data_IF_495988974603
#
_entry.id   IF_495988974603
#
_cell.length_a   1.000
_cell.length_b   1.000
_cell.length_c   1.000
_cell.angle_alpha   90.00
_cell.angle_beta   90.00
_cell.angle_gamma   90.00
#
_symmetry.space_group_name_H-M   'P 1'
#
loop_
_entity.id
_entity.type
_entity.pdbx_description
1 polymer ?
#
# COMPACT_ATOMS: atom_id res chain seq x y z
N UNK A 1 -22.12 -53.41 25.09
CA UNK A 1 -20.91 -53.97 25.00
C UNK A 1 -20.49 -54.25 23.31
N UNK A 2 -20.75 -52.80 23.00
CA UNK A 2 -19.10 -52.09 23.13
C UNK A 2 -18.01 -53.44 22.71
N UNK A 3 -17.62 -52.95 21.84
CA UNK A 3 -16.09 -52.70 21.52
C UNK A 3 -15.49 -52.67 19.62
N UNK A 4 -15.03 -51.45 19.87
CA UNK A 4 -14.32 -50.98 19.11
C UNK A 4 -14.08 -51.59 17.88
N UNK A 5 -14.62 -50.87 16.78
CA UNK A 5 -14.37 -49.86 15.61
C UNK A 5 -13.40 -48.93 15.81
N UNK A 6 -12.48 -48.75 16.47
CA UNK A 6 -11.43 -47.49 16.91
C UNK A 6 -10.85 -47.26 15.63
N UNK A 7 -11.49 -45.56 15.74
CA UNK A 7 -10.27 -44.63 14.86
C UNK A 7 -9.39 -45.06 13.70
N UNK A 8 -9.75 -44.74 12.53
CA UNK A 8 -9.49 -43.67 11.54
C UNK A 8 -10.50 -43.89 10.29
N UNK A 9 -11.33 -43.61 10.72
CA UNK A 9 -12.37 -42.65 9.66
C UNK A 9 -12.97 -41.32 9.72
N UNK A 10 -12.42 -40.73 10.55
CA UNK A 10 -12.42 -39.57 11.04
C UNK A 10 -12.36 -38.60 9.33
N UNK A 11 -12.67 -37.91 8.74
CA UNK A 11 -12.71 -37.37 7.91
C UNK A 11 -13.13 -35.61 8.76
N UNK A 12 -11.72 -34.67 8.86
CA UNK A 12 -11.72 -33.71 9.09
C UNK A 12 -12.16 -32.41 8.22
N UNK A 13 -13.64 -31.89 8.45
CA UNK A 13 -13.97 -31.13 7.64
C UNK A 13 -12.93 -29.65 8.08
N UNK A 14 -12.42 -29.51 8.33
CA UNK A 14 -11.46 -28.63 8.81
C UNK A 14 -9.83 -28.38 7.96
N UNK A 15 -10.17 -29.53 7.14
CA UNK A 15 -9.10 -29.77 6.22
C UNK A 15 -9.30 -30.04 4.89
N UNK A 16 -10.37 -29.75 4.22
CA UNK A 16 -11.54 -29.82 3.32
C UNK A 16 -10.80 -28.25 2.65
N UNK A 17 -10.94 -28.41 1.17
CA UNK A 17 -10.52 -27.41 0.07
C UNK A 17 -11.71 -26.43 0.46
N UNK A 18 -11.83 -25.14 0.70
CA UNK A 18 -12.82 -24.43 1.34
C UNK A 18 -13.79 -23.94 -0.50
N UNK A 19 -12.94 -23.96 -1.68
CA UNK A 19 -13.25 -23.71 -2.47
C UNK A 19 -14.30 -24.91 -3.37
N UNK A 20 -14.08 -25.90 -2.94
CA UNK A 20 -14.65 -27.03 -3.58
C UNK A 20 -14.86 -27.50 -2.72
N UNK A 21 -15.76 -27.72 -1.05
CA UNK A 21 -16.19 -28.35 -0.19
C UNK A 21 -16.91 -29.59 -0.35
N UNK A 22 -18.09 -29.16 -1.11
CA UNK A 22 -18.96 -29.40 -1.51
C UNK A 22 -18.71 -31.17 -2.80
N UNK A 23 -18.02 -30.73 -3.44
CA UNK A 23 -17.32 -31.50 -4.18
C UNK A 23 -16.85 -32.49 -3.76
N UNK A 24 -15.54 -32.10 -2.60
CA UNK A 24 -14.41 -32.78 -1.58
C UNK A 24 -14.83 -33.79 -0.79
N UNK A 25 -15.85 -32.92 0.13
CA UNK A 25 -16.76 -33.82 0.86
C UNK A 25 -17.14 -35.28 0.13
N UNK A 26 -17.84 -35.01 -0.39
CA UNK A 26 -18.72 -35.95 -1.53
C UNK A 26 -17.87 -37.45 -1.86
N UNK A 27 -16.45 -37.00 -2.62
CA UNK A 27 -15.51 -37.53 -2.86
C UNK A 27 -15.03 -38.26 -1.40
N UNK A 28 -14.29 -37.66 -0.36
CA UNK A 28 -14.32 -38.35 0.69
C UNK A 28 -14.91 -39.05 1.43
N UNK A 29 -16.41 -39.04 1.40
CA UNK A 29 -17.51 -39.83 2.24
C UNK A 29 -17.39 -41.41 1.47
N UNK A 30 -17.75 -41.12 0.13
CA UNK A 30 -17.02 -42.24 -1.10
C UNK A 30 -16.30 -43.32 -0.47
N UNK A 31 -14.81 -42.24 -0.91
CA UNK A 31 -13.65 -43.43 -0.42
C UNK A 31 -13.87 -44.31 1.16
N UNK A 32 -14.41 -43.54 1.93
CA UNK A 32 -14.54 -44.33 3.35
C UNK A 32 -15.81 -44.46 3.20
N UNK A 33 -16.68 -45.06 2.23
CA UNK A 33 -17.81 -45.80 2.43
C UNK A 33 -18.74 -45.50 2.83
N UNK A 34 -19.00 -44.44 3.32
CA UNK A 34 -19.70 -43.65 4.59
C UNK A 34 -21.81 -43.17 3.53
N UNK A 35 -21.15 -43.21 2.07
CA UNK A 35 -22.02 -42.36 1.32
C UNK A 35 -22.09 -43.73 0.15
N UNK A 36 -22.99 -44.18 -0.53
CA UNK A 36 -22.91 -45.10 -1.74
C UNK A 36 -23.22 -44.27 -3.00
N UNK A 37 -22.81 -45.00 -3.65
CA UNK A 37 -22.96 -44.71 -5.18
C UNK A 37 -23.90 -44.91 -5.85
N UNK A 38 -25.28 -44.87 -5.22
CA UNK A 38 -26.72 -44.75 -5.67
C UNK A 38 -27.22 -43.31 -4.81
N UNK A 39 -26.42 -43.25 -3.86
CA UNK A 39 -26.38 -41.94 -3.13
C UNK A 39 -26.11 -40.56 -4.00
N UNK A 40 -25.00 -40.85 -3.97
CA UNK A 40 -24.33 -39.78 -5.56
C UNK A 40 -25.07 -39.91 -6.81
N UNK A 41 -25.44 -40.60 -7.18
CA UNK A 41 -26.30 -40.66 -8.66
C UNK A 41 -27.31 -39.98 -8.40
N UNK A 42 -28.11 -40.14 -6.80
CA UNK A 42 -29.16 -39.18 -6.91
C UNK A 42 -29.19 -37.87 -6.79
N UNK A 43 -28.00 -37.73 -5.76
CA UNK A 43 -27.26 -36.29 -5.58
C UNK A 43 -27.07 -35.10 -6.56
N UNK A 44 -26.47 -36.27 -7.99
CA UNK A 44 -25.98 -35.58 -9.44
C UNK A 44 -27.82 -35.42 -9.61
N UNK A 45 -28.34 -36.24 -9.86
CA UNK A 45 -29.54 -36.06 -10.64
C UNK A 45 -30.23 -34.73 -10.01
N UNK A 46 -30.24 -34.50 -8.63
CA UNK A 46 -31.07 -33.30 -7.73
C UNK A 46 -30.26 -31.65 -8.19
N UNK A 47 -28.95 -32.77 -8.59
CA UNK A 47 -28.04 -30.97 -8.66
C UNK A 47 -28.14 -30.43 -10.14
N UNK A 48 -28.74 -31.45 -10.78
CA UNK A 48 -29.00 -31.00 -12.66
C UNK A 48 -30.27 -30.48 -12.44
N UNK A 49 -31.38 -30.91 -11.52
CA UNK A 49 -32.76 -30.32 -11.64
C UNK A 49 -32.43 -28.85 -10.86
N UNK A 50 -31.39 -28.81 -10.02
CA UNK A 50 -31.23 -27.16 -9.46
C UNK A 50 -30.72 -26.39 -10.63
N UNK A 51 -29.88 -26.87 -11.52
CA UNK A 51 -29.56 -26.07 -12.34
C UNK A 51 -30.33 -26.05 -13.66
N UNK A 52 -31.05 -26.79 -14.10
CA UNK A 52 -32.39 -26.95 -15.18
C UNK A 52 -32.72 -25.35 -14.51
N UNK A 53 -33.62 -25.43 -13.02
CA UNK A 53 -33.90 -24.22 -12.64
C UNK A 53 -33.58 -23.12 -12.55
N UNK A 54 -32.35 -22.52 -12.54
CA UNK A 54 -31.38 -21.54 -12.55
C UNK A 54 -31.30 -21.09 -14.48
N UNK A 55 -31.17 -22.26 -14.69
CA UNK A 55 -30.99 -22.09 -16.45
C UNK A 55 -32.54 -21.50 -16.88
N UNK A 56 -33.49 -22.08 -16.26
CA UNK A 56 -34.84 -21.18 -16.98
C UNK A 56 -34.99 -19.63 -15.89
N UNK A 57 -34.33 -19.78 -15.17
CA UNK A 57 -34.57 -18.43 -14.57
C UNK A 57 -33.52 -17.42 -15.83
N UNK A 58 -32.27 -17.91 -15.60
CA UNK A 58 -31.30 -17.12 -16.08
C UNK A 58 -31.65 -16.36 -17.81
N UNK A 59 -32.06 -17.77 -18.52
CA UNK A 59 -32.72 -17.30 -19.73
C UNK A 59 -34.31 -16.81 -20.01
N UNK A 60 -34.81 -16.47 -18.71
CA UNK A 60 -36.26 -15.79 -18.42
C UNK A 60 -37.21 -16.73 -19.01
N UNK A 61 -36.89 -18.17 -19.09
CA UNK A 61 -37.88 -19.11 -19.94
C UNK A 61 -37.85 -18.66 -21.55
N UNK A 62 -37.34 -17.89 -21.79
CA UNK A 62 -36.79 -17.59 -23.58
C UNK A 62 -36.12 -17.91 -24.72
N UNK A 63 -35.16 -18.87 -24.09
CA UNK A 63 -34.54 -20.13 -24.46
C UNK A 63 -34.38 -21.44 -24.26
N UNK A 64 -33.99 -22.49 -24.95
CA UNK A 64 -34.14 -23.29 -24.16
C UNK A 64 -32.16 -23.65 -24.98
N UNK A 65 -31.71 -23.04 -25.07
CA UNK A 65 -30.17 -23.43 -24.79
C UNK A 65 -29.40 -22.28 -24.59
N UNK A 66 -27.87 -22.74 -23.88
CA UNK A 66 -27.27 -21.43 -23.27
C UNK A 66 -26.02 -22.26 -24.02
N UNK A 67 -24.81 -21.14 -23.80
CA UNK A 67 -23.78 -21.69 -24.15
C UNK A 67 -22.88 -22.34 -22.70
N UNK A 68 -22.03 -23.73 -23.39
CA UNK A 68 -21.83 -24.72 -21.85
C UNK A 68 -20.98 -23.94 -21.49
N UNK A 69 -20.09 -23.29 -21.31
CA UNK A 69 -19.49 -22.08 -20.16
C UNK A 69 -20.83 -21.62 -19.20
N UNK A 70 -22.16 -20.84 -20.24
CA UNK A 70 -22.86 -20.49 -18.96
C UNK A 70 -23.40 -21.39 -17.77
N UNK A 71 -23.85 -22.76 -18.49
CA UNK A 71 -23.99 -23.87 -17.83
C UNK A 71 -23.27 -24.01 -16.42
N UNK A 72 -21.83 -24.19 -17.24
CA UNK A 72 -20.67 -25.02 -16.02
C UNK A 72 -20.59 -23.86 -15.03
N UNK A 73 -20.18 -22.26 -15.14
CA UNK A 73 -20.52 -21.63 -14.31
C UNK A 73 -21.83 -21.26 -13.70
N UNK A 74 -22.83 -21.83 -13.89
CA UNK A 74 -23.84 -21.50 -12.79
C UNK A 74 -24.32 -23.31 -12.21
N UNK A 75 -23.53 -24.32 -12.21
CA UNK A 75 -23.18 -25.45 -11.76
C UNK A 75 -22.44 -25.04 -10.69
N UNK A 76 -21.33 -24.78 -11.24
CA UNK A 76 -19.87 -23.99 -10.18
C UNK A 76 -20.13 -23.08 -9.22
N UNK A 77 -21.38 -22.32 -9.36
CA UNK A 77 -22.13 -21.56 -8.60
C UNK A 77 -23.33 -22.24 -7.37
N UNK A 78 -23.67 -23.59 -7.71
CA UNK A 78 -24.72 -24.24 -7.21
C UNK A 78 -23.87 -24.86 -6.34
N UNK A 79 -22.98 -25.63 -6.69
CA UNK A 79 -21.56 -26.41 -5.71
C UNK A 79 -21.11 -25.50 -4.70
N UNK A 80 -20.72 -24.36 -4.88
CA UNK A 80 -20.07 -23.38 -3.84
C UNK A 80 -21.45 -23.17 -2.75
N UNK A 81 -22.58 -22.57 -3.21
CA UNK A 81 -23.78 -21.99 -2.54
C UNK A 81 -23.96 -23.54 -1.74
N UNK A 82 -24.17 -24.87 -2.04
CA UNK A 82 -24.41 -26.05 -1.65
C UNK A 82 -23.07 -26.03 -0.17
N UNK A 83 -22.13 -25.90 -0.89
CA UNK A 83 -20.72 -25.78 -0.11
C UNK A 83 -20.85 -24.50 1.28
N UNK A 84 -21.25 -23.60 1.08
CA UNK A 84 -21.63 -22.67 1.97
C UNK A 84 -22.20 -23.37 3.56
N UNK A 85 -23.60 -23.69 2.70
CA UNK A 85 -24.30 -24.40 4.12
C UNK A 85 -24.01 -25.77 4.68
N UNK A 86 -23.14 -26.75 3.77
CA UNK A 86 -22.61 -27.54 4.78
C UNK A 86 -20.96 -27.65 5.44
N UNK A 87 -20.63 -26.15 4.99
CA UNK A 87 -19.32 -25.80 5.96
C UNK A 87 -20.09 -25.35 7.51
N UNK A 88 -21.17 -24.80 7.76
CA UNK A 88 -21.89 -24.78 8.78
C UNK A 88 -21.87 -25.69 9.94
N UNK A 89 -21.63 -26.70 9.55
CA UNK A 89 -21.21 -28.19 10.30
C UNK A 89 -19.87 -28.44 10.56
N UNK A 90 -19.82 -28.68 12.07
CA UNK A 90 -18.59 -29.19 12.40
C UNK A 90 -18.76 -30.57 12.65
N UNK A 91 -19.53 -31.62 12.63
CA UNK A 91 -19.14 -32.58 12.59
C UNK A 91 -19.73 -33.47 11.55
N UNK A 92 -19.08 -34.41 11.20
CA UNK A 92 -19.38 -35.47 9.67
C UNK A 92 -21.06 -35.73 9.71
N UNK A 93 -21.26 -36.33 10.96
CA UNK A 93 -22.16 -37.18 10.97
C UNK A 93 -23.72 -36.55 11.05
N UNK A 94 -23.06 -35.15 11.70
CA UNK A 94 -24.36 -34.42 11.46
C UNK A 94 -25.01 -33.79 9.75
N UNK A 95 -23.61 -33.69 9.67
CA UNK A 95 -23.72 -32.97 8.08
C UNK A 95 -24.43 -34.28 6.73
N UNK A 96 -23.96 -35.29 7.39
CA UNK A 96 -24.06 -36.51 6.44
C UNK A 96 -25.79 -36.88 6.70
N UNK A 97 -26.04 -37.08 7.91
CA UNK A 97 -27.54 -37.02 8.51
C UNK A 97 -28.40 -36.39 7.83
N UNK A 98 -28.35 -34.66 7.98
CA UNK A 98 -28.88 -33.48 7.32
C UNK A 98 -28.89 -33.78 5.97
N UNK A 99 -27.42 -34.24 4.68
CA UNK A 99 -27.86 -34.28 3.49
C UNK A 99 -28.58 -35.97 3.08
N UNK A 100 -28.73 -36.72 3.94
CA UNK A 100 -29.31 -37.89 3.48
C UNK A 100 -31.05 -37.30 3.33
N UNK A 101 -31.53 -36.55 4.76
CA UNK A 101 -32.87 -36.61 5.34
C UNK A 101 -33.57 -35.20 4.30
N UNK A 102 -32.61 -34.21 3.83
CA UNK A 102 -32.94 -32.99 3.60
C UNK A 102 -32.81 -32.96 1.66
N UNK A 103 -33.63 -32.61 1.20
CA UNK A 103 -33.96 -32.50 -0.41
C UNK A 103 -32.78 -31.41 -0.81
N UNK A 104 -31.83 -31.65 -1.62
CA UNK A 104 -30.56 -30.89 -2.18
C UNK A 104 -30.89 -29.61 -2.66
N UNK A 105 -31.88 -28.95 -3.17
CA UNK A 105 -32.90 -27.80 -3.34
C UNK A 105 -33.07 -27.24 -2.15
N UNK A 106 -33.01 -27.52 -0.85
CA UNK A 106 -33.63 -27.02 0.30
C UNK A 106 -32.53 -26.55 1.13
N UNK A 107 -31.28 -27.63 1.04
CA UNK A 107 -29.56 -27.12 1.23
C UNK A 107 -29.26 -25.98 0.50
N UNK A 108 -29.68 -26.09 -0.97
CA UNK A 108 -29.33 -24.54 -2.06
C UNK A 108 -29.66 -23.72 -1.51
N UNK A 109 -31.35 -23.42 -1.36
CA UNK A 109 -32.26 -22.59 -0.76
C UNK A 109 -31.53 -21.68 0.99
N UNK A 110 -30.85 -22.84 1.29
CA UNK A 110 -30.41 -22.51 2.84
C UNK A 110 -29.03 -22.07 2.74
N UNK A 111 -28.49 -21.96 1.83
CA UNK A 111 -26.93 -21.82 0.82
C UNK A 111 -27.13 -20.45 0.34
N UNK A 112 -28.11 -20.12 -0.20
CA UNK A 112 -28.40 -18.46 -0.67
C UNK A 112 -28.35 -17.38 0.42
N UNK A 113 -29.39 -18.30 1.30
CA UNK A 113 -30.21 -17.12 2.21
C UNK A 113 -28.59 -17.15 3.38
N UNK A 114 -27.86 -17.80 3.86
CA UNK A 114 -26.24 -17.67 4.70
C UNK A 114 -25.59 -16.87 3.51
N UNK A 115 -25.57 -16.50 2.11
CA UNK A 115 -24.45 -16.10 1.55
C UNK A 115 -25.18 -14.62 1.90
N UNK A 116 -26.42 -14.25 1.21
CA UNK A 116 -27.65 -12.84 1.97
C UNK A 116 -26.63 -12.51 2.95
N UNK A 117 -27.04 -13.25 4.02
CA UNK A 117 -26.50 -12.79 5.52
C UNK A 117 -24.80 -12.13 5.79
N UNK A 118 -24.09 -12.91 4.97
CA UNK A 118 -22.83 -12.63 4.86
C UNK A 118 -22.54 -11.77 4.06
N UNK A 119 -23.10 -11.30 2.65
CA UNK A 119 -22.95 -9.94 2.24
C UNK A 119 -23.76 -8.73 3.21
N UNK A 120 -24.59 -8.75 3.56
CA UNK A 120 -24.98 -8.69 4.44
C UNK A 120 -23.99 -7.56 5.78
N UNK A 121 -23.14 -8.54 6.72
CA UNK A 121 -22.45 -8.70 7.48
C UNK A 121 -20.95 -7.89 6.56
N UNK A 122 -20.44 -8.27 5.40
CA UNK A 122 -19.62 -7.69 4.79
C UNK A 122 -19.88 -6.18 4.57
N UNK A 123 -20.91 -6.20 4.10
CA UNK A 123 -21.46 -4.27 3.68
C UNK A 123 -21.24 -3.72 5.25
N UNK A 124 -21.78 -4.28 6.54
CA UNK A 124 -21.50 -3.41 7.65
C UNK A 124 -20.05 -3.25 8.07
N UNK A 125 -19.19 -4.22 8.00
CA UNK A 125 -17.85 -4.20 8.56
C UNK A 125 -17.00 -3.16 7.15
N UNK A 126 -17.33 -3.47 6.30
CA UNK A 126 -16.74 -1.71 5.03
C UNK A 126 -17.41 -0.91 5.35
N UNK A 127 -18.67 -0.61 5.89
CA UNK A 127 -19.02 0.87 6.44
C UNK A 127 -18.27 0.99 7.67
N UNK A 128 -17.70 0.16 8.63
CA UNK A 128 -16.85 0.51 9.98
C UNK A 128 -15.65 0.47 9.72
N UNK A 129 -14.84 -0.02 8.44
CA UNK A 129 -13.62 0.12 8.31
C UNK A 129 -12.69 1.79 7.44
N UNK A 130 -14.08 2.06 6.75
CA UNK A 130 -14.26 3.23 5.90
C UNK A 130 -14.20 4.08 6.85
N UNK A 131 -15.01 4.33 7.96
CA UNK A 131 -15.51 5.49 8.99
C UNK A 131 -13.82 5.23 9.72
N UNK A 132 -13.52 4.21 10.32
CA UNK A 132 -12.02 3.76 11.07
C UNK A 132 -10.54 3.95 10.16
N UNK A 133 -11.00 4.36 8.50
CA UNK A 133 -9.78 4.08 8.02
C UNK A 133 -8.65 4.78 8.44
N UNK A 134 -7.14 4.52 8.14
CA UNK A 134 -6.10 5.60 8.45
C UNK A 134 -6.45 6.74 7.28
N UNK A 135 -5.57 8.08 7.87
CA UNK A 135 -5.47 8.87 6.60
C UNK A 135 -4.90 9.24 6.09
N UNK A 136 -4.60 7.83 5.72
CA UNK A 136 -2.87 8.34 5.19
C UNK A 136 -2.88 8.48 2.85
N UNK A 137 -1.64 8.74 2.48
CA UNK A 137 -1.85 8.64 1.12
C UNK A 137 -1.52 7.28 0.33
N UNK A 138 -1.31 6.43 0.58
CA UNK A 138 -1.20 4.97 0.12
C UNK A 138 -2.24 4.93 -0.93
N UNK A 139 -2.21 5.05 -2.18
CA UNK A 139 -3.45 4.91 -2.94
C UNK A 139 -4.08 3.05 -2.99
N UNK A 140 -2.98 2.08 -2.67
CA UNK A 140 -3.43 0.74 -2.74
C UNK A 140 -4.39 0.38 -1.63
N UNK A 141 -4.30 1.12 -0.60
CA UNK A 141 -5.39 0.88 0.93
C UNK A 141 -6.51 1.86 0.49
N UNK A 142 -6.06 2.89 0.30
CA UNK A 142 -7.47 3.72 0.26
C UNK A 142 -8.13 3.10 -0.88
N UNK A 143 -7.97 3.56 -2.51
CA UNK A 143 -8.23 2.49 -3.35
C UNK A 143 -9.53 1.01 -2.71
N UNK A 144 -8.28 0.29 -2.47
CA UNK A 144 -8.93 -0.76 -1.83
C UNK A 144 -10.15 -0.62 -1.10
N UNK A 145 -10.03 0.29 -0.32
CA UNK A 145 -11.91 0.31 0.77
C UNK A 145 -12.75 1.00 0.11
N UNK A 146 -12.06 2.34 -0.73
CA UNK A 146 -13.27 3.01 -0.70
C UNK A 146 -13.32 3.20 -2.58
N UNK A 147 -12.80 2.21 -3.29
CA UNK A 147 -13.66 1.68 -4.64
C UNK A 147 -13.68 -0.22 -4.79
N UNK A 148 -12.65 -0.46 -4.29
CA UNK A 148 -12.26 -1.54 -5.30
C UNK A 148 -12.90 -2.99 -4.33
N UNK A 149 -13.27 -2.62 -3.09
CA UNK A 149 -14.42 -3.43 -2.18
C UNK A 149 -15.89 -3.24 -2.42
N UNK A 150 -15.89 -2.24 -2.49
CA UNK A 150 -17.79 -1.63 -3.14
C UNK A 150 -17.63 -1.93 -4.28
N UNK A 151 -16.64 -2.03 -5.28
CA UNK A 151 -17.19 -2.64 -6.50
C UNK A 151 -17.83 -4.13 -6.27
N UNK A 152 -16.61 -5.14 -5.77
CA UNK A 152 -17.23 -6.18 -5.85
C UNK A 152 -18.55 -6.25 -5.30
N UNK A 153 -18.92 -5.20 -4.18
CA UNK A 153 -20.32 -5.72 -3.20
C UNK A 153 -21.61 -4.74 -4.62
N UNK A 154 -20.82 -4.01 -5.53
CA UNK A 154 -21.54 -3.92 -6.47
C UNK A 154 -22.13 -5.01 -8.05
N UNK A 155 -21.25 -5.41 -8.20
CA UNK A 155 -20.87 -6.46 -8.87
C UNK A 155 -21.52 -7.92 -8.63
N UNK A 156 -20.93 -8.48 -7.94
CA UNK A 156 -21.28 -9.72 -7.07
C UNK A 156 -22.69 -10.53 -7.37
N UNK A 157 -23.05 -11.41 -8.31
CA UNK A 157 -24.28 -11.79 -8.73
C UNK A 157 -24.38 -13.19 -7.94
N UNK A 158 -24.60 -12.92 -6.82
CA UNK A 158 -25.00 -14.59 -5.84
C UNK A 158 -25.68 -15.31 -6.76
N UNK A 159 -26.53 -15.12 -7.29
CA UNK A 159 -27.85 -16.09 -7.52
C UNK A 159 -27.31 -17.26 -8.84
N UNK A 160 -26.24 -16.46 -9.69
CA UNK A 160 -25.41 -17.24 -10.93
C UNK A 160 -24.36 -17.65 -10.67
N UNK A 161 -23.35 -16.75 -9.95
CA UNK A 161 -22.06 -16.77 -9.66
C UNK A 161 -21.42 -16.45 -8.48
N UNK A 162 -21.84 -17.38 -7.41
CA UNK A 162 -21.38 -16.48 -5.75
C UNK A 162 -20.28 -17.12 -5.93
N UNK A 163 -19.58 -18.12 -6.61
CA UNK A 163 -18.12 -18.47 -6.37
C UNK A 163 -17.14 -17.59 -7.39
N UNK A 164 -17.51 -16.41 -7.83
CA UNK A 164 -17.06 -15.32 -8.15
C UNK A 164 -16.68 -14.47 -7.84
N UNK A 165 -15.43 -13.92 -7.45
CA UNK A 165 -14.79 -12.61 -6.89
C UNK A 165 -14.53 -11.51 -7.38
N UNK A 166 -15.46 -10.74 -7.96
CA UNK A 166 -15.00 -9.58 -8.94
C UNK A 166 -14.65 -8.68 -8.40
N UNK A 167 -13.74 -7.76 -8.32
CA UNK A 167 -13.52 -6.44 -7.60
C UNK A 167 -11.75 -6.11 -8.24
N UNK A 168 -11.05 -5.08 -7.46
CA UNK A 168 -9.85 -4.52 -7.62
C UNK A 168 -9.34 -4.65 -6.11
N UNK A 169 -8.78 -5.43 -5.66
CA UNK A 169 -8.02 -5.97 -4.43
C UNK A 169 -6.65 -5.66 -4.28
N UNK A 170 -5.88 -4.24 -4.18
CA UNK A 170 -4.87 -3.95 -4.50
C UNK A 170 -3.56 -4.34 -2.94
N UNK A 171 -4.64 -3.61 -2.01
CA UNK A 171 -3.56 -4.06 -1.26
C UNK A 171 -3.28 -5.13 -0.44
N UNK A 172 -1.97 -5.66 -0.26
CA UNK A 172 -1.76 -6.95 0.62
C UNK A 172 -1.80 -7.27 2.04
N UNK A 173 -2.53 -7.68 2.27
CA UNK A 173 -2.75 -7.74 3.81
C UNK A 173 -1.34 -8.98 4.08
N UNK A 174 -0.82 -8.33 5.61
CA UNK A 174 0.38 -9.16 5.57
C UNK A 174 0.87 -10.37 6.29
N UNK A 175 -0.29 -10.94 7.28
CA UNK A 175 0.16 -12.17 8.00
C UNK A 175 -0.58 -13.67 7.44
N UNK A 176 -1.75 -13.22 6.30
CA UNK A 176 -2.60 -14.30 5.91
C UNK A 176 -2.44 -15.09 4.56
N UNK A 177 -3.00 -16.00 4.49
CA UNK A 177 -3.16 -16.81 3.42
C UNK A 177 -4.76 -16.53 2.83
N UNK A 178 -5.69 -16.21 2.28
CA UNK A 178 -6.99 -16.45 2.19
C UNK A 178 -7.38 -17.75 0.66
N UNK A 179 -8.28 -18.52 1.42
CA UNK A 179 -8.23 -20.04 0.52
C UNK A 179 -9.68 -19.50 -0.33
N UNK A 180 -10.74 -18.83 0.92
CA UNK A 180 -11.96 -18.69 0.43
C UNK A 180 -12.08 -18.11 -0.78
N UNK A 181 -13.04 -18.07 -1.87
CA UNK A 181 -13.59 -17.34 -2.40
C UNK A 181 -15.32 -17.05 -2.27
N UNK A 182 -15.45 -15.77 -3.41
CA UNK A 182 -16.41 -15.01 -3.55
C UNK A 182 -17.05 -14.35 -2.26
N UNK A 183 -18.07 -14.29 -1.66
CA UNK A 183 -18.15 -13.47 -0.37
C UNK A 183 -17.72 -13.62 0.99
N UNK A 184 -17.26 -15.11 1.50
CA UNK A 184 -16.12 -15.78 1.80
C UNK A 184 -14.40 -15.04 1.98
N UNK A 185 -14.11 -15.24 0.84
CA UNK A 185 -12.72 -14.57 0.49
C UNK A 185 -13.05 -12.81 1.35
N UNK A 186 -14.15 -11.97 0.88
CA UNK A 186 -14.19 -10.86 1.40
C UNK A 186 -14.22 -10.82 2.48
N UNK A 187 -15.10 -10.87 3.03
CA UNK A 187 -15.59 -11.37 4.74
C UNK A 187 -13.99 -11.68 5.28
N UNK A 188 -13.66 -12.74 4.81
CA UNK A 188 -12.45 -12.92 5.69
C UNK A 188 -11.21 -11.54 5.29
N UNK A 189 -10.60 -10.95 4.41
CA UNK A 189 -10.46 -10.03 3.97
C UNK A 189 -10.35 -8.61 4.66
N UNK A 190 -11.85 -8.39 4.97
CA UNK A 190 -11.93 -7.37 5.72
C UNK A 190 -11.96 -7.52 7.13
N UNK A 191 -12.22 -8.50 7.52
CA UNK A 191 -12.03 -9.08 9.42
C UNK A 191 -10.20 -8.64 9.32
N UNK A 192 -9.62 -9.31 8.53
CA UNK A 192 -7.86 -9.23 8.41
C UNK A 192 -7.66 -7.47 8.59
N UNK A 193 -7.89 -6.66 7.51
CA UNK A 193 -7.81 -5.82 7.59
C UNK A 193 -8.79 -4.81 8.43
N UNK A 194 -9.41 -4.89 9.48
CA UNK A 194 -9.96 -4.11 10.55
C UNK A 194 -8.63 -4.94 11.61
N UNK A 195 -8.19 -5.90 11.72
CA UNK A 195 -7.77 -6.31 12.71
C UNK A 195 -5.89 -5.15 12.57
N UNK A 196 -5.72 -5.10 11.16
CA UNK A 196 -4.32 -4.33 10.75
C UNK A 196 -5.05 -2.63 11.28
N UNK A 197 -5.97 -2.23 10.78
CA UNK A 197 -6.66 -0.51 11.63
C UNK A 197 -6.34 -0.57 12.46
N UNK A 198 -6.86 -1.84 13.41
CA UNK A 198 -7.26 -1.76 14.76
C UNK A 198 -6.03 -1.73 16.02
N UNK A 199 -4.92 -2.18 15.11
CA UNK A 199 -3.73 -2.12 15.58
C UNK A 199 -2.75 -0.88 15.17
N UNK A 200 -2.88 -0.31 13.96
CA UNK A 200 -2.30 0.94 13.79
C UNK A 200 -2.90 2.14 14.30
N UNK A 201 -4.58 2.07 14.54
CA UNK A 201 -5.47 3.32 15.34
C UNK A 201 -4.87 3.61 16.72
N UNK A 202 -3.35 2.85 17.24
CA UNK A 202 -3.16 2.95 18.43
C UNK A 202 -1.63 4.37 18.36
N UNK A 203 -1.57 4.69 17.29
CA UNK A 203 0.06 5.05 17.21
C UNK A 203 -0.83 6.99 15.98
N UNK A 204 0.28 7.94 16.24
CA UNK A 204 -0.54 8.75 16.48
C UNK A 204 -0.46 9.11 14.41
N UNK A 205 -1.33 9.49 13.84
CA UNK A 205 -1.53 9.53 12.28
C UNK A 205 -0.27 10.37 11.68
N UNK A 206 0.17 11.28 12.27
CA UNK A 206 1.64 12.20 11.45
C UNK A 206 2.58 10.96 11.44
N UNK A 207 3.11 10.29 12.42
CA UNK A 207 4.21 9.30 12.98
C UNK A 207 3.91 8.10 12.03
N UNK A 208 2.70 7.62 11.96
CA UNK A 208 2.35 6.94 10.41
C UNK A 208 3.13 7.35 8.79
N UNK A 209 2.63 8.30 9.03
CA UNK A 209 2.96 9.23 7.53
C UNK A 209 4.64 9.31 7.44
N UNK A 210 4.92 10.15 8.66
CA UNK A 210 6.58 10.13 8.56
C UNK A 210 7.46 8.79 8.54
N UNK A 211 6.61 7.32 9.32
CA UNK A 211 7.13 6.62 8.87
C UNK A 211 7.54 6.17 7.36
N UNK A 212 5.82 6.31 7.06
CA UNK A 212 5.80 5.34 5.51
C UNK A 212 6.42 6.48 4.36
N UNK A 213 7.14 7.71 4.37
CA UNK A 213 8.02 8.45 3.71
C UNK A 213 9.31 7.93 4.15
N UNK A 214 9.52 7.64 5.02
CA UNK A 214 11.16 6.97 5.26
C UNK A 214 11.25 6.05 5.09
N UNK A 215 10.06 5.35 4.80
CA UNK A 215 10.45 3.93 3.72
C UNK A 215 10.16 3.75 2.55
N UNK A 216 10.09 4.83 1.72
CA UNK A 216 10.02 5.29 0.69
C UNK A 216 9.53 6.79 0.32
N UNK A 217 9.94 7.59 -0.30
CA UNK A 217 9.37 9.30 -0.97
C UNK A 217 7.95 8.71 -1.49
N UNK A 218 8.54 7.99 -2.50
CA UNK A 218 7.09 7.61 -3.55
C UNK A 218 5.91 6.26 -2.59
N UNK A 219 5.96 5.98 -1.40
CA UNK A 219 5.05 5.18 -0.63
C UNK A 219 3.48 5.20 -1.06
N UNK A 220 3.47 6.35 -0.96
CA UNK A 220 2.03 6.37 -1.85
C UNK A 220 1.78 5.35 -3.26
N UNK A 221 2.46 5.11 -4.36
CA UNK A 221 2.57 4.57 -4.94
C UNK A 221 2.85 3.03 -5.22
N UNK A 222 3.24 2.57 -3.47
CA UNK A 222 3.61 1.33 -3.63
C UNK A 222 2.44 0.24 -2.90
N UNK A 223 2.82 -0.70 -3.06
CA UNK A 223 2.32 -1.77 -2.54
C UNK A 223 2.40 -2.22 -1.23
N UNK A 224 2.64 -1.61 -0.59
CA UNK A 224 3.06 -1.95 0.85
C UNK A 224 1.98 -2.04 1.99
N UNK A 225 1.95 -3.27 3.08
CA UNK A 225 1.24 -3.37 3.88
C UNK A 225 1.74 -1.78 4.81
N UNK A 226 1.04 -1.43 5.20
CA UNK A 226 1.28 -0.18 6.51
C UNK A 226 1.15 -0.62 7.74
N UNK A 227 0.93 -1.60 8.36
CA UNK A 227 0.49 -2.36 9.69
C UNK A 227 1.69 -3.22 9.84
N UNK A 228 2.52 -3.84 8.68
CA UNK A 228 3.51 -4.45 8.51
C UNK A 228 4.79 -3.37 9.40
N UNK A 229 4.77 -2.13 8.82
CA UNK A 229 5.91 -1.14 8.92
C UNK A 229 5.78 -0.72 10.22
N UNK A 230 4.53 -0.32 10.54
CA UNK A 230 3.94 0.23 12.32
C UNK A 230 4.33 -0.75 12.97
N UNK A 231 4.69 -2.08 13.10
CA UNK A 231 4.76 -2.99 13.96
C UNK A 231 5.61 -3.55 13.71
N UNK A 232 6.68 -3.60 12.76
CA UNK A 232 8.45 -3.77 12.68
C UNK A 232 8.75 -2.86 13.67
N UNK A 233 8.52 -1.07 13.53
CA UNK A 233 9.28 -0.15 14.08
C UNK A 233 8.45 -0.09 15.74
N UNK A 234 7.70 -0.62 16.01
CA UNK A 234 6.90 -0.31 17.87
C UNK A 234 7.69 -1.43 18.28
N UNK A 235 8.35 -2.70 17.43
CA UNK A 235 9.14 -3.64 18.14
C UNK A 235 10.46 -3.25 18.12
N UNK A 236 10.85 -2.62 17.44
CA UNK A 236 12.28 -1.81 17.86
C UNK A 236 12.33 -0.63 18.80
N UNK A 237 11.57 -0.13 19.14
CA UNK A 237 11.54 0.91 20.37
C UNK A 237 11.23 0.02 21.66
N UNK A 238 10.55 -0.78 21.59
CA UNK A 238 10.52 -1.90 22.35
C UNK A 238 11.90 -2.47 23.06
N UNK A 239 12.34 -2.72 21.62
CA UNK A 239 13.78 -3.31 21.86
C UNK A 239 14.51 -2.27 22.52
N UNK A 240 14.35 -1.01 21.91
CA UNK A 240 15.21 0.26 22.52
C UNK A 240 14.71 0.77 23.99
N UNK A 241 14.24 -0.07 24.64
CA UNK A 241 13.76 0.11 25.81
C UNK A 241 12.98 1.85 25.75
N UNK A 242 12.27 2.57 24.48
CA UNK A 242 11.48 3.39 24.58
C UNK A 242 10.08 3.01 24.06
N UNK A 243 9.36 4.28 24.43
CA UNK A 243 7.92 4.19 24.19
C UNK A 243 7.33 3.40 22.98
N UNK A 244 6.84 2.57 23.15
CA UNK A 244 6.11 1.78 21.36
C UNK A 244 5.20 2.61 20.58
N UNK A 245 4.75 3.67 21.15
CA UNK A 245 4.18 4.64 20.58
C UNK A 245 5.22 5.30 19.04
N UNK A 246 6.52 5.51 19.34
CA UNK A 246 7.25 6.40 19.09
C UNK A 246 7.76 5.51 18.18
N UNK A 247 7.46 5.98 16.21
CA UNK A 247 7.93 4.77 15.60
C UNK A 247 9.11 5.21 14.99
N UNK A 248 9.88 5.94 15.09
CA UNK A 248 10.96 6.59 14.69
C UNK A 248 12.43 5.60 15.17
N UNK A 249 13.10 4.82 14.61
CA UNK A 249 14.20 4.43 14.59
C UNK A 249 15.42 4.85 13.98
N UNK A 250 16.17 5.65 15.09
CA UNK A 250 17.24 6.20 14.57
C UNK A 250 18.63 5.03 14.36
N UNK A 251 20.08 5.48 13.55
CA UNK A 251 20.81 4.70 13.66
C UNK A 251 21.50 4.01 15.16
N UNK A 252 21.07 4.90 15.74
CA UNK A 252 22.18 4.31 17.01
C UNK A 252 21.12 3.36 17.45
N UNK A 253 19.62 3.52 17.17
CA UNK A 253 18.55 2.21 18.13
C UNK A 253 18.90 1.44 16.98
N UNK A 254 19.22 1.08 15.67
CA UNK A 254 19.71 0.36 15.31
C UNK A 254 21.08 -0.53 15.83
N UNK A 255 21.57 0.12 16.19
CA UNK A 255 23.12 -0.79 16.76
C UNK A 255 22.94 -1.34 17.82
N UNK A 256 21.50 -0.78 18.84
CA UNK A 256 21.09 -1.26 20.24
C UNK A 256 20.17 -2.70 19.80
N UNK A 257 19.72 -2.95 18.56
CA UNK A 257 18.82 -3.75 18.30
C UNK A 257 19.69 -4.90 17.65
N UNK A 258 20.64 -4.35 16.39
CA UNK A 258 21.75 -5.16 16.03
C UNK A 258 22.11 -5.90 17.61
N UNK A 259 23.31 -5.30 18.42
CA UNK A 259 23.58 -5.65 19.86
C UNK A 259 22.84 -6.72 20.32
N UNK A 260 21.55 -6.79 20.51
CA UNK A 260 20.67 -7.59 21.59
C UNK A 260 20.11 -8.72 20.96
N UNK A 261 20.10 -8.45 19.28
CA UNK A 261 19.65 -9.77 18.24
C UNK A 261 20.62 -10.44 17.30
N UNK A 262 22.03 -10.17 17.34
CA UNK A 262 22.87 -10.57 16.64
C UNK A 262 23.20 -11.95 17.49
N UNK A 263 23.37 -12.20 18.19
CA UNK A 263 24.29 -13.40 18.87
C UNK A 263 22.81 -14.54 19.20
N UNK A 264 21.67 -14.05 18.67
CA UNK A 264 20.86 -15.22 18.91
C UNK A 264 20.21 -16.19 18.19
N UNK A 265 20.56 -17.35 18.41
CA UNK A 265 19.70 -18.77 17.75
C UNK A 265 18.20 -18.17 16.90
N UNK A 266 18.23 -19.24 15.89
CA UNK A 266 16.57 -18.63 15.79
C UNK A 266 15.74 -18.82 16.53
N UNK A 267 15.40 -19.86 17.36
CA UNK A 267 14.53 -20.00 18.00
C UNK A 267 14.47 -19.01 19.56
N UNK A 268 15.73 -18.66 19.75
CA UNK A 268 16.11 -17.63 20.49
C UNK A 268 15.72 -15.99 20.10
N UNK A 269 15.82 -15.76 19.03
CA UNK A 269 15.32 -14.47 18.33
C UNK A 269 13.88 -14.13 18.54
N UNK A 270 13.02 -15.59 17.66
CA UNK A 270 11.58 -16.15 17.45
C UNK A 270 10.88 -15.69 19.11
N UNK A 271 11.52 -16.44 20.15
CA UNK A 271 11.16 -16.64 21.67
C UNK A 271 11.45 -14.92 21.90
N UNK A 272 12.35 -14.59 21.92
CA UNK A 272 12.44 -12.83 22.06
C UNK A 272 11.83 -11.99 21.65
N UNK A 273 11.26 -11.79 20.25
CA UNK A 273 10.12 -11.42 19.47
C UNK A 273 8.78 -11.65 19.78
N UNK A 274 8.99 -13.19 20.33
CA UNK A 274 7.05 -12.83 21.22
C UNK A 274 6.94 -12.19 22.48
N UNK A 275 8.03 -12.67 23.18
CA UNK A 275 8.14 -11.64 24.00
C UNK A 275 8.11 -9.92 24.05
N UNK A 276 8.79 -9.16 23.39
CA UNK A 276 8.50 -7.92 22.46
C UNK A 276 6.90 -7.70 22.36
N UNK A 277 6.03 -8.69 21.52
CA UNK A 277 5.23 -8.17 20.74
C UNK A 277 3.82 -8.93 21.70
N UNK A 278 4.49 -9.37 23.41
CA UNK A 278 3.71 -9.30 24.13
C UNK A 278 3.68 -7.97 25.32
N UNK A 279 4.73 -7.73 25.01
CA UNK A 279 5.19 -6.43 25.77
C UNK A 279 4.35 -5.01 25.16
N UNK A 280 4.50 -5.37 23.93
CA UNK A 280 3.47 -4.25 22.72
C UNK A 280 2.01 -4.48 23.21
N UNK A 281 1.31 -5.53 22.92
CA UNK A 281 0.18 -5.62 23.21
C UNK A 281 -0.30 -5.13 24.60
N UNK A 282 0.45 -5.43 25.83
CA UNK A 282 0.26 -5.09 27.30
C UNK A 282 0.21 -3.35 27.09
N UNK A 283 1.04 -2.47 26.33
CA UNK A 283 0.78 -1.08 26.58
C UNK A 283 0.04 -0.55 25.48
N UNK A 284 -0.02 -1.20 24.76
CA UNK A 284 -1.13 -0.61 23.47
C UNK A 284 -2.74 -1.14 24.04
N UNK A 285 -2.81 -1.99 25.21
CA UNK A 285 -4.00 -2.04 26.15
C UNK A 285 -4.72 -3.45 24.78
N UNK A 286 -4.50 -3.67 24.40
CA UNK A 286 -4.84 -4.46 23.23
C UNK A 286 -5.54 -5.66 24.01
N UNK A 287 -6.50 -6.07 24.16
CA UNK A 287 -7.26 -7.20 24.65
C UNK A 287 -7.62 -8.11 23.65
N UNK A 288 -8.22 -7.95 22.17
CA UNK A 288 -8.95 -8.66 21.43
C UNK A 288 -7.88 -9.44 20.88
N UNK A 289 -8.43 -11.00 21.34
CA UNK A 289 -7.66 -12.16 21.32
C UNK A 289 -7.36 -12.68 19.22
N UNK A 290 -8.26 -12.27 18.60
CA UNK A 290 -8.05 -12.59 17.21
C UNK A 290 -6.48 -11.81 16.87
N UNK A 291 -6.69 -10.45 17.15
CA UNK A 291 -5.82 -9.19 16.81
C UNK A 291 -4.15 -9.90 17.88
N UNK A 292 -4.89 -10.26 18.57
CA UNK A 292 -3.17 -11.05 19.56
C UNK A 292 -2.47 -12.20 18.37
N UNK A 293 -3.68 -13.16 18.38
CA UNK A 293 -3.23 -14.36 17.52
C UNK A 293 -2.59 -13.87 16.13
N UNK A 294 -3.51 -12.65 15.37
CA UNK A 294 -2.71 -11.83 13.99
C UNK A 294 -1.01 -11.65 14.21
N UNK A 295 -0.85 -10.81 15.14
CA UNK A 295 0.34 -10.09 15.62
C UNK A 295 1.35 -11.59 15.69
N UNK A 296 0.79 -12.08 16.59
CA UNK A 296 1.43 -13.78 16.57
C UNK A 296 2.46 -14.05 15.56
N UNK A 297 1.40 -14.83 14.37
CA UNK A 297 1.38 -14.69 13.23
C UNK A 297 2.27 -13.84 12.50
N UNK A 298 2.42 -12.92 12.68
CA UNK A 298 3.10 -11.68 11.68
C UNK A 298 4.36 -12.04 12.39
N UNK A 299 4.75 -11.99 13.77
CA UNK A 299 5.96 -11.93 14.49
C UNK A 299 6.72 -13.34 13.47
N UNK A 300 6.05 -15.02 13.66
CA UNK A 300 6.53 -15.70 12.52
C UNK A 300 6.99 -15.54 11.22
N UNK A 301 6.24 -14.61 10.26
CA UNK A 301 6.80 -14.22 9.38
C UNK A 301 7.61 -12.82 9.56
N UNK A 302 8.03 -12.09 10.22
CA UNK A 302 8.79 -11.27 10.61
C UNK A 302 9.81 -11.80 10.79
N UNK A 303 10.10 -12.41 12.00
CA UNK A 303 11.41 -13.20 12.13
C UNK A 303 12.51 -13.58 11.25
N UNK A 304 12.28 -14.46 10.32
CA UNK A 304 13.36 -14.41 9.25
C UNK A 304 13.98 -13.00 8.23
N UNK A 305 13.04 -12.40 8.14
CA UNK A 305 13.25 -11.43 7.50
C UNK A 305 14.25 -10.46 8.85
N UNK A 306 13.94 -10.29 9.63
CA UNK A 306 14.83 -9.54 10.83
C UNK A 306 16.50 -10.22 11.11
N UNK A 307 16.36 -11.95 10.63
CA UNK A 307 17.48 -12.78 10.85
C UNK A 307 18.40 -11.92 9.37
N UNK A 308 17.89 -12.50 8.32
CA UNK A 308 18.25 -11.71 7.63
C UNK A 308 18.81 -10.56 6.90
N UNK A 309 18.42 -9.34 7.63
CA UNK A 309 18.40 -7.77 7.66
C UNK A 309 19.84 -8.11 8.68
N UNK A 310 20.05 -8.63 9.66
CA UNK A 310 20.98 -8.71 10.78
C UNK A 310 22.28 -9.23 9.75
N UNK A 311 22.24 -10.52 8.96
CA UNK A 311 23.39 -10.77 8.47
C UNK A 311 23.95 -10.16 7.51
N UNK A 312 23.08 -9.90 6.75
CA UNK A 312 23.43 -8.40 5.69
C UNK A 312 23.96 -6.84 5.76
N UNK A 313 23.53 -6.77 7.53
CA UNK A 313 23.80 -5.70 8.10
C UNK A 313 23.49 -4.27 7.35
N UNK A 314 21.95 -4.50 7.45
CA UNK A 314 21.11 -3.86 6.70
C UNK A 314 19.90 -3.57 6.91
N UNK A 315 19.46 -3.16 8.52
CA UNK A 315 18.76 -3.19 9.59
C UNK A 315 17.76 -1.75 9.36
N UNK A 316 18.38 -0.54 8.88
CA UNK A 316 17.47 0.42 7.48
C UNK A 316 16.88 -0.39 7.00
N UNK A 317 16.84 -1.11 6.51
CA UNK A 317 15.71 -1.62 5.08
C UNK A 317 14.49 -2.43 6.21
N UNK A 318 14.36 -2.47 7.82
CA UNK A 318 13.90 -2.96 8.50
C UNK A 318 12.83 -2.09 9.81
N UNK A 319 14.10 -1.74 10.25
CA UNK A 319 13.63 -0.45 11.34
C UNK A 319 14.06 0.70 10.44
N UNK A 320 13.21 1.56 10.31
CA UNK A 320 13.04 2.81 9.61
C UNK A 320 13.02 3.92 10.29
N UNK A 321 14.00 4.64 10.19
CA UNK A 321 13.86 6.18 10.55
C UNK A 321 12.79 7.17 10.03
N UNK A 322 12.16 8.29 10.49
CA UNK A 322 11.75 9.30 10.15
C UNK A 322 12.70 10.11 8.94
N UNK A 323 11.81 10.50 8.22
CA UNK A 323 12.57 11.08 7.11
C UNK A 323 12.94 12.83 7.66
N UNK A 324 13.89 13.01 8.77
CA UNK A 324 14.22 13.88 9.62
C UNK A 324 15.16 14.94 8.72
N UNK A 325 15.82 14.85 7.52
CA UNK A 325 16.44 15.26 7.05
C UNK A 325 16.13 16.03 5.90
N UNK A 326 14.24 15.65 5.89
CA UNK A 326 13.47 16.65 4.95
C UNK A 326 12.06 17.59 6.31
N UNK A 327 12.98 18.74 6.66
CA UNK A 327 12.36 19.87 6.73
C UNK A 327 11.12 19.96 5.50
N UNK A 328 9.75 20.61 5.56
CA UNK A 328 8.82 20.54 4.46
C UNK A 328 9.50 21.09 3.61
N UNK A 329 9.44 21.04 2.31
CA UNK A 329 9.42 21.49 1.31
C UNK A 329 10.87 21.20 0.15
N UNK A 330 11.18 20.52 -0.48
CA UNK A 330 12.48 20.19 -0.91
C UNK A 330 12.43 19.94 -2.93
N UNK A 331 10.81 19.72 -2.80
CA UNK A 331 11.04 19.72 -4.85
C UNK A 331 9.91 21.04 -4.74
N UNK A 332 10.82 22.31 -4.17
CA UNK A 332 10.19 23.31 -5.37
C UNK A 332 10.41 22.77 -6.74
N UNK A 333 8.87 23.22 -7.02
CA UNK A 333 8.83 23.36 -8.48
C UNK A 333 8.97 25.05 -8.72
N UNK A 334 10.04 25.74 -10.10
CA UNK A 334 10.00 26.57 -9.83
C UNK A 334 9.02 27.34 -11.14
N UNK A 335 7.92 27.84 -10.74
CA UNK A 335 7.17 28.55 -11.88
C UNK A 335 7.96 29.65 -12.26
N UNK A 336 8.27 30.32 -13.04
CA UNK A 336 9.41 31.39 -13.60
C UNK A 336 7.67 32.24 -14.15
N UNK A 337 8.52 33.59 -13.72
CA UNK A 337 7.42 34.92 -13.95
C UNK A 337 7.00 34.82 -15.18
N UNK A 338 5.76 36.01 -15.43
CA UNK A 338 5.84 35.87 -17.30
C UNK A 338 6.33 37.54 -17.34
N UNK A 339 7.03 36.58 -18.65
CA UNK A 339 7.64 37.26 -19.92
C UNK A 339 7.18 38.51 -19.48
N UNK A 340 8.14 39.59 -19.64
CA UNK A 340 7.88 40.91 -19.64
C UNK A 340 7.66 41.22 -21.23
N UNK A 341 6.81 42.34 -21.90
CA UNK A 341 6.31 42.54 -23.32
C UNK A 341 7.70 43.43 -23.65
N UNK A 342 8.39 42.53 -25.20
CA UNK A 342 9.17 43.16 -25.93
C UNK A 342 9.04 45.02 -26.19
N UNK A 343 8.13 45.49 -25.75
CA UNK A 343 8.15 47.18 -25.68
C UNK A 343 8.42 47.74 -24.69
N UNK A 344 8.12 47.10 -23.12
CA UNK A 344 8.44 47.06 -22.13
C UNK A 344 10.38 47.29 -21.97
N UNK A 345 10.71 45.69 -21.99
CA UNK A 345 12.25 45.16 -21.95
C UNK A 345 12.73 46.37 -23.13
N UNK A 346 12.46 46.87 -24.15
CA UNK A 346 13.44 47.71 -24.70
C UNK A 346 13.50 49.30 -24.60
N UNK A 347 11.92 49.52 -23.67
CA UNK A 347 12.15 50.63 -22.62
C UNK A 347 13.10 50.80 -21.44
N UNK A 348 12.94 49.18 -20.93
CA UNK A 348 14.16 49.09 -19.77
C UNK A 348 15.25 49.05 -19.98
N UNK A 349 15.69 48.00 -21.40
CA UNK A 349 16.87 48.62 -21.39
C UNK A 349 17.76 50.01 -21.70
N UNK A 350 16.95 50.43 -22.33
CA UNK A 350 17.45 52.33 -22.54
C UNK A 350 17.29 53.31 -21.43
N UNK A 351 16.38 52.76 -20.29
CA UNK A 351 16.78 53.26 -19.25
C UNK A 351 17.94 52.80 -18.18
N UNK A 352 18.28 51.35 -18.35
CA UNK A 352 19.58 50.80 -18.18
C UNK A 352 21.08 51.66 -18.57
N UNK A 353 20.53 52.02 -19.89
CA UNK A 353 22.36 52.13 -20.86
C UNK A 353 22.82 53.53 -20.08
N UNK A 354 21.63 54.65 -20.11
CA UNK A 354 21.43 55.77 -19.56
C UNK A 354 22.05 55.87 -17.72
N UNK A 355 21.93 54.52 -17.08
CA UNK A 355 22.08 55.33 -15.93
C UNK A 355 23.59 55.11 -15.96
N UNK A 356 24.68 55.91 -15.05
CA UNK A 356 26.03 56.08 -15.25
C UNK A 356 26.38 55.25 -14.00
N UNK A 357 25.49 54.76 -12.81
CA UNK A 357 25.91 54.12 -11.40
C UNK A 357 25.55 52.73 -11.29
N UNK A 358 26.75 52.55 -11.47
CA UNK A 358 26.59 50.38 -11.59
C UNK A 358 25.21 49.83 -10.10
N UNK A 359 25.53 50.87 -9.08
CA UNK A 359 24.09 50.32 -8.03
C UNK A 359 23.08 50.48 -8.30
N UNK A 360 22.68 52.02 -9.09
CA UNK A 360 21.50 52.26 -9.60
C UNK A 360 20.58 51.50 -10.40
N UNK A 361 21.94 50.78 -11.55
CA UNK A 361 21.66 50.18 -12.77
C UNK A 361 21.38 48.95 -12.16
N UNK A 362 21.98 48.05 -10.89
CA UNK A 362 21.41 46.78 -10.36
C UNK A 362 20.32 46.79 -9.70
N UNK A 363 19.55 48.24 -9.01
CA UNK A 363 18.30 48.48 -8.63
C UNK A 363 17.18 48.76 -9.36
N UNK A 364 17.60 49.24 -10.92
CA UNK A 364 16.31 49.51 -11.62
C UNK A 364 16.84 47.96 -12.07
N UNK A 365 17.33 47.08 -12.32
CA UNK A 365 17.04 45.76 -12.85
C UNK A 365 16.50 44.93 -12.32
N UNK A 366 16.48 45.05 -10.52
CA UNK A 366 15.78 44.08 -9.54
C UNK A 366 14.50 44.99 -9.61
N UNK A 367 14.09 46.08 -9.57
CA UNK A 367 13.01 46.73 -9.56
C UNK A 367 11.90 45.95 -11.04
N UNK A 368 12.16 45.42 -11.69
CA UNK A 368 11.77 45.60 -13.15
C UNK A 368 11.74 44.69 -13.72
N UNK A 369 12.56 43.42 -13.13
CA UNK A 369 12.48 42.16 -14.14
C UNK A 369 11.63 41.34 -13.42
N UNK A 370 11.03 40.63 -14.01
CA UNK A 370 9.56 39.74 -13.77
C UNK A 370 9.87 37.93 -13.89
N UNK A 371 11.10 37.63 -14.32
CA UNK A 371 11.04 36.27 -15.03
C UNK A 371 12.85 35.87 -14.65
N UNK A 372 12.77 34.82 -14.56
CA UNK A 372 14.70 34.06 -14.77
C UNK A 372 15.25 34.53 -16.18
N UNK A 373 13.49 34.57 -17.17
CA UNK A 373 13.76 34.68 -19.07
C UNK A 373 14.13 36.11 -19.20
N UNK A 374 13.64 36.84 -18.27
CA UNK A 374 13.82 38.80 -18.57
C UNK A 374 15.33 38.79 -17.97
N UNK A 375 15.64 38.06 -16.88
CA UNK A 375 17.11 38.03 -16.05
C UNK A 375 18.07 37.55 -17.47
N UNK A 376 18.15 36.59 -17.14
CA UNK A 376 18.58 36.16 -18.92
C UNK A 376 18.82 36.64 -20.27
N UNK A 377 17.55 37.65 -20.60
CA UNK A 377 17.72 38.37 -21.57
C UNK A 377 18.42 40.12 -21.15
N UNK A 378 18.17 40.63 -19.71
CA UNK A 378 19.49 41.19 -19.33
C UNK A 378 21.11 40.90 -19.37
N UNK A 379 20.97 39.99 -19.28
CA UNK A 379 22.33 39.22 -19.09
C UNK A 379 22.77 39.54 -20.71
N UNK A 380 22.19 39.37 -21.61
CA UNK A 380 22.42 39.36 -22.58
C UNK A 380 22.15 40.40 -23.71
N UNK A 381 21.44 41.36 -22.84
CA UNK A 381 21.15 42.87 -23.78
C UNK A 381 22.22 43.66 -23.80
N UNK A 382 23.18 43.64 -23.72
CA UNK A 382 24.61 44.21 -23.93
C UNK A 382 24.77 45.39 -23.21
N UNK A 383 23.29 45.67 -22.12
CA UNK A 383 23.43 47.11 -21.26
C UNK A 383 24.45 46.62 -19.97
N UNK A 384 25.13 45.87 -19.52
CA UNK A 384 25.57 45.92 -18.16
C UNK A 384 27.38 45.60 -18.98
N UNK A 385 28.07 45.95 -18.45
CA UNK A 385 29.88 45.97 -18.45
C UNK A 385 30.95 45.80 -17.57
N UNK A 386 32.02 45.36 -17.44
CA UNK A 386 32.89 45.37 -16.85
C UNK A 386 32.28 44.38 -15.11
N UNK A 387 32.69 45.49 -14.48
CA UNK A 387 32.03 45.06 -12.79
C UNK A 387 30.57 44.79 -12.39
N UNK A 388 29.49 45.52 -13.51
CA UNK A 388 28.86 45.86 -13.08
C UNK A 388 28.29 44.23 -13.14
N UNK A 389 28.52 43.29 -13.96
CA UNK A 389 28.22 42.08 -13.93
C UNK A 389 28.11 41.37 -12.45
N UNK A 390 29.32 41.85 -11.70
CA UNK A 390 29.55 41.30 -10.72
C UNK A 390 28.24 41.70 -9.54
N UNK A 391 28.51 42.90 -9.20
CA UNK A 391 27.57 43.63 -8.58
C UNK A 391 26.25 43.54 -8.69
N UNK A 392 25.76 43.28 -9.78
CA UNK A 392 24.14 42.01 -10.36
C UNK A 392 24.38 40.72 -9.37
N UNK A 393 25.56 40.16 -9.47
CA UNK A 393 25.44 38.93 -9.11
C UNK A 393 25.62 39.03 -7.63
N UNK A 394 26.29 39.79 -7.07
CA UNK A 394 26.45 39.86 -5.44
C UNK A 394 24.82 40.37 -4.83
N UNK A 395 24.22 41.29 -5.87
CA UNK A 395 22.54 41.48 -5.44
C UNK A 395 21.39 40.59 -5.32
N UNK A 396 21.80 39.25 -5.82
CA UNK A 396 21.04 38.06 -6.00
C UNK A 396 20.97 37.40 -4.82
N UNK A 397 19.52 36.49 -4.65
CA UNK A 397 19.44 35.42 -4.16
C UNK A 397 20.54 33.93 -4.25
N UNK A 398 20.63 33.28 -3.50
CA UNK A 398 21.21 31.83 -3.27
C UNK A 398 20.37 30.98 -4.76
N UNK A 399 19.11 31.35 -4.76
CA UNK A 399 17.94 30.77 -5.05
C UNK A 399 18.61 31.37 -6.64
N UNK A 400 18.22 32.62 -7.05
CA UNK A 400 18.64 32.92 -8.25
C UNK A 400 19.76 32.56 -9.08
N UNK A 401 20.75 32.47 -8.03
CA UNK A 401 22.31 31.82 -8.32
C UNK A 401 22.21 30.25 -8.74
N UNK A 402 21.21 29.98 -7.99
CA UNK A 402 21.08 28.16 -8.55
C UNK A 402 20.57 28.38 -9.75
N UNK A 403 19.38 29.06 -10.25
CA UNK A 403 18.63 28.97 -11.20
C UNK A 403 19.51 29.45 -12.64
N UNK A 404 20.43 30.43 -12.35
CA UNK A 404 21.22 30.90 -13.29
C UNK A 404 21.96 29.55 -13.51
N UNK A 405 22.59 28.85 -12.28
CA UNK A 405 23.51 28.10 -12.52
C UNK A 405 23.15 26.71 -13.36
N UNK A 406 21.66 26.64 -13.18
CA UNK A 406 21.12 25.02 -13.90
C UNK A 406 20.92 25.29 -15.39
N UNK A 407 20.92 27.11 -15.69
CA UNK A 407 20.94 27.11 -17.20
C UNK A 407 21.89 27.27 -17.86
N UNK A 408 23.19 27.10 -17.09
CA UNK A 408 24.17 27.23 -17.90
C UNK A 408 24.48 25.89 -18.86
N UNK A 409 24.81 25.82 -19.79
CA UNK A 409 24.95 24.73 -20.28
C UNK A 409 26.32 23.97 -19.83
N UNK A 410 26.21 22.54 -19.68
CA UNK A 410 27.31 21.47 -18.74
C UNK A 410 28.49 22.36 -19.59
N UNK A 411 29.26 22.71 -18.03
CA UNK A 411 30.40 23.22 -18.20
C UNK A 411 31.44 22.16 -18.37
N UNK A 412 31.52 21.76 -19.55
CA UNK A 412 33.07 20.68 -19.77
C UNK A 412 34.29 22.44 -19.69
N UNK A 413 34.85 22.15 -18.89
CA UNK A 413 35.74 23.15 -18.20
C UNK A 413 37.12 23.17 -19.59
N UNK A 414 36.56 23.46 -20.78
CA UNK A 414 37.71 24.00 -21.97
C UNK A 414 37.18 24.09 -23.08
N UNK A 415 37.21 25.69 -23.58
CA UNK A 415 36.87 26.03 -24.93
C UNK A 415 35.61 26.58 -25.60
N UNK A 416 34.23 26.64 -25.13
CA UNK A 416 33.51 27.51 -25.37
C UNK A 416 32.65 27.94 -25.02
N UNK A 417 33.12 29.34 -24.24
CA UNK A 417 31.96 30.23 -23.52
C UNK A 417 31.10 30.88 -24.68
N UNK A 418 29.71 30.92 -25.07
CA UNK A 418 28.94 32.11 -26.32
C UNK A 418 28.77 33.03 -25.84
N UNK A 419 28.93 33.63 -24.47
CA UNK A 419 28.51 34.77 -24.09
C UNK A 419 29.24 35.09 -23.22
N UNK A 420 28.69 36.66 -22.75
CA UNK A 420 30.37 37.53 -21.50
C UNK A 420 29.77 37.12 -20.75
N UNK A 421 28.22 36.89 -20.07
CA UNK A 421 28.00 36.89 -18.86
C UNK A 421 28.46 35.50 -18.25
N UNK A 422 28.62 34.26 -18.95
CA UNK A 422 29.12 33.24 -18.90
C UNK A 422 30.03 32.90 -18.05
N UNK A 423 31.09 33.97 -18.73
CA UNK A 423 32.29 33.62 -18.60
C UNK A 423 32.85 34.68 -16.71
N UNK A 424 31.77 35.67 -16.91
CA UNK A 424 31.80 36.53 -15.50
C UNK A 424 31.02 35.81 -14.43
N UNK A 425 30.16 35.06 -14.53
CA UNK A 425 29.19 34.50 -13.64
C UNK A 425 29.90 32.79 -13.05
N UNK A 426 30.49 32.33 -14.08
CA UNK A 426 31.69 31.08 -13.76
C UNK A 426 32.92 31.71 -13.07
N UNK A 427 33.62 33.25 -13.03
CA UNK A 427 34.64 33.82 -12.23
C UNK A 427 33.71 33.95 -10.88
N UNK A 428 32.54 34.89 -10.90
CA UNK A 428 32.04 34.88 -9.89
C UNK A 428 31.30 33.46 -8.67
N UNK A 429 30.90 32.14 -9.34
CA UNK A 429 30.69 31.55 -8.86
C UNK A 429 31.67 30.74 -7.82
N UNK A 430 32.91 30.89 -8.63
CA UNK A 430 34.47 30.28 -8.11
C UNK A 430 34.87 30.84 -6.63
N UNK A 431 34.85 32.13 -6.82
CA UNK A 431 35.12 32.99 -5.95
C UNK A 431 34.21 33.29 -4.81
N UNK A 432 33.12 32.53 -4.93
CA UNK A 432 32.33 32.53 -3.63
C UNK A 432 32.81 31.00 -2.68
N UNK A 433 32.45 31.49 -1.44
CA UNK A 433 33.01 30.43 -0.36
C UNK A 433 32.56 28.63 -0.56
N UNK A 434 33.82 27.87 -0.14
CA UNK A 434 33.05 26.33 -0.32
C UNK A 434 31.66 25.87 0.44
N UNK A 435 31.16 26.74 1.91
CA UNK A 435 29.91 26.60 2.13
C UNK A 435 28.84 27.21 1.22
N UNK A 436 29.16 28.32 1.04
CA UNK A 436 28.23 28.99 -0.30
C UNK A 436 28.19 28.15 -1.11
N UNK A 437 28.86 27.55 -1.98
CA UNK A 437 28.88 27.25 -3.28
C UNK A 437 27.71 25.25 -3.03
N UNK A 438 28.08 24.93 -1.62
CA UNK A 438 27.58 23.64 -1.63
C UNK A 438 26.08 24.15 -1.13
N UNK A 439 25.59 25.05 -0.76
CA UNK A 439 24.42 24.88 -0.24
C UNK A 439 23.56 25.51 -1.56
N UNK A 440 24.19 26.11 -2.36
CA UNK A 440 23.60 26.70 -4.47
C UNK A 440 23.36 25.29 -4.77
N UNK A 441 24.52 24.71 -4.77
CA UNK A 441 24.29 23.07 -5.75
C UNK A 441 23.34 22.84 -5.29
N UNK A 442 23.24 22.04 -3.24
CA UNK A 442 21.86 21.50 -3.39
C UNK A 442 20.90 22.02 -4.14
N UNK A 443 20.43 23.21 -4.05
CA UNK A 443 19.63 23.94 -4.42
C UNK A 443 19.69 23.72 -6.16
N UNK A 444 20.53 23.67 -6.74
CA UNK A 444 20.47 23.70 -8.18
C UNK A 444 19.89 22.03 -8.22
N UNK A 445 20.23 20.93 -7.45
CA UNK A 445 20.07 19.51 -7.70
C UNK A 445 18.16 19.60 -7.32
N UNK A 446 17.61 20.16 -6.50
CA UNK A 446 16.74 20.20 -6.00
C UNK A 446 15.43 20.90 -6.65
N UNK A 447 15.79 22.04 -7.19
CA UNK A 447 14.96 23.06 -8.41
C UNK A 447 14.70 21.76 -9.67
N UNK A 448 12.94 21.89 -9.73
CA UNK A 448 12.78 21.37 -11.18
C UNK A 448 12.42 22.39 -11.83
N UNK A 449 12.67 22.54 -13.29
CA UNK A 449 12.07 23.76 -13.67
C UNK A 449 10.45 22.99 -14.30
N UNK A 450 9.78 23.86 -14.59
CA UNK A 450 8.30 23.29 -14.62
C UNK A 450 8.27 23.47 -16.38
#
# INVERSE_FOLDING_TARGET
MDKFIEKNNYIRLDQLNEQNFFKEILIKCHEKNLLETSFLEKLNYERLDILKTQLTYYTKDCSSSVMVEIAENILDCIDYTIGIYLKAFKDIDFLLRDLKQTKLFNIFINGQDLIKEKIFEGRKLLSEIQNNKLKVSNFSYNDTIDYGIPLFFKEYEYFYSAHETPGSIDYQLFATELNNIGIEYINDYLKILNLENNFCNNFNIDDINELLKGYDKHCDELLINIFELILINSLGSIICDKDVTILNISALDREQIKSKLSNLSFEELLAELFNYSKKCCLILNIKDSELIKYIKKSIIKIAPLIKESLALNKLETMFISFNLNNNHDGITSYIDGKKSSNTYFRHLIKKIMACPVSMDKVQLIKNNIHSLEDLIDILEADCLYGNEFYDLFKSLSQLEIALLLKNLPNLNFESDYKKEWHLKFSKYFSALSEEDKKVIRKLEEQIKLA
#
